data_IF_101033193174
#
_entry.id   IF_101033193174
#
_cell.length_a   1.000
_cell.length_b   1.000
_cell.length_c   1.000
_cell.angle_alpha   90.00
_cell.angle_beta   90.00
_cell.angle_gamma   90.00
#
_symmetry.space_group_name_H-M   'P 1'
#
loop_
_entity.id
_entity.type
_entity.pdbx_description
1 polymer ?
#
# COMPACT_ATOMS: atom_id res chain seq x y z
N UNK A 1 -1.13 -0.69 -23.74
CA UNK A 1 -0.10 -1.61 -23.69
C UNK A 1 1.66 -0.81 -23.59
N UNK A 2 1.89 -0.44 -22.71
CA UNK A 2 3.21 0.32 -22.85
C UNK A 2 4.34 -0.74 -22.80
N UNK A 3 4.95 -0.84 -23.73
CA UNK A 3 6.21 -2.02 -24.29
C UNK A 3 7.44 -1.44 -23.97
N UNK A 4 8.43 -2.18 -22.67
CA UNK A 4 9.07 -1.11 -22.39
C UNK A 4 10.35 -2.41 -23.14
N UNK A 5 11.43 -1.99 -24.11
CA UNK A 5 12.42 -2.41 -24.43
C UNK A 5 13.77 -1.75 -24.33
N UNK A 6 14.33 -2.90 -23.21
CA UNK A 6 15.79 -2.32 -22.37
C UNK A 6 16.81 -2.78 -23.28
N UNK A 7 16.51 -3.19 -23.91
CA UNK A 7 17.77 -4.52 -24.65
C UNK A 7 18.70 -3.57 -25.74
N UNK A 8 18.23 -2.46 -26.15
CA UNK A 8 18.99 -1.59 -26.83
C UNK A 8 19.73 -0.83 -26.22
N UNK A 9 19.58 -0.64 -24.85
CA UNK A 9 20.17 0.56 -24.32
C UNK A 9 20.83 -0.22 -23.05
N UNK A 10 20.77 -1.57 -22.44
CA UNK A 10 21.47 -2.31 -21.69
C UNK A 10 21.97 -3.21 -22.16
N UNK A 11 22.61 -3.42 -23.75
CA UNK A 11 23.25 -4.38 -24.25
C UNK A 11 25.04 -3.79 -24.54
N UNK A 12 25.09 -2.39 -24.04
CA UNK A 12 26.22 -1.95 -23.66
C UNK A 12 27.03 -2.26 -22.58
N UNK A 13 26.22 -2.60 -20.92
CA UNK A 13 26.64 -2.46 -20.24
C UNK A 13 26.41 -4.01 -19.20
N UNK A 14 25.43 -4.72 -20.11
CA UNK A 14 25.13 -6.36 -19.58
C UNK A 14 25.74 -6.94 -20.17
N UNK A 15 26.91 -7.88 -19.65
CA UNK A 15 27.34 -8.70 -20.84
C UNK A 15 25.84 -10.10 -21.19
N UNK A 16 26.53 -10.59 -21.83
CA UNK A 16 25.54 -11.68 -22.19
C UNK A 16 25.19 -13.05 -21.15
N UNK A 17 26.85 -13.40 -20.48
CA UNK A 17 27.30 -14.45 -19.44
C UNK A 17 26.22 -13.57 -18.41
N UNK A 18 26.61 -12.25 -18.26
CA UNK A 18 26.01 -11.98 -16.63
C UNK A 18 25.07 -12.37 -16.97
N UNK A 19 23.91 -11.66 -18.33
CA UNK A 19 22.75 -11.80 -18.22
C UNK A 19 22.00 -13.45 -18.03
N UNK A 20 22.55 -14.81 -17.99
CA UNK A 20 22.59 -16.07 -18.26
C UNK A 20 22.45 -16.18 -16.83
N UNK A 21 23.83 -15.97 -16.35
CA UNK A 21 23.90 -15.80 -14.86
C UNK A 21 22.51 -15.42 -13.55
N UNK A 22 22.28 -14.18 -13.70
CA UNK A 22 21.25 -13.48 -13.08
C UNK A 22 19.76 -14.04 -13.82
N UNK A 23 19.55 -14.73 -14.84
CA UNK A 23 18.32 -15.28 -15.15
C UNK A 23 18.20 -16.67 -14.10
N UNK A 24 19.23 -17.59 -14.40
CA UNK A 24 19.36 -18.40 -13.19
C UNK A 24 18.75 -18.22 -11.49
N UNK A 25 19.87 -17.10 -11.47
CA UNK A 25 19.66 -16.97 -10.37
C UNK A 25 18.14 -16.45 -9.79
N UNK A 26 17.48 -15.88 -10.73
CA UNK A 26 16.30 -15.32 -10.51
C UNK A 26 15.04 -16.57 -10.70
N UNK A 27 15.25 -17.54 -11.78
CA UNK A 27 14.60 -18.69 -11.90
C UNK A 27 14.81 -19.64 -10.45
N UNK A 28 15.69 -19.69 -9.65
CA UNK A 28 16.06 -20.18 -8.00
C UNK A 28 15.03 -19.67 -7.34
N UNK A 29 15.01 -18.45 -7.26
CA UNK A 29 14.94 -17.48 -6.11
C UNK A 29 13.49 -17.71 -6.16
N UNK A 30 12.32 -17.53 -8.01
CA UNK A 30 11.20 -17.61 -8.19
C UNK A 30 10.81 -19.16 -7.37
N UNK A 31 11.23 -20.63 -7.57
CA UNK A 31 11.10 -21.67 -7.28
C UNK A 31 11.21 -21.77 -5.80
N UNK A 32 12.75 -21.06 -4.85
CA UNK A 32 12.26 -21.06 -3.30
C UNK A 32 10.82 -19.99 -2.95
N UNK A 33 10.27 -18.67 -3.83
CA UNK A 33 9.34 -17.84 -3.88
C UNK A 33 8.35 -18.82 -3.48
N UNK A 34 7.95 -19.47 -4.50
CA UNK A 34 6.93 -20.70 -5.03
C UNK A 34 6.60 -22.25 -3.97
N UNK A 35 7.86 -22.65 -3.77
CA UNK A 35 7.98 -23.72 -2.37
C UNK A 35 7.73 -23.29 -1.59
N UNK A 36 7.68 -21.76 -0.76
CA UNK A 36 7.03 -21.81 0.51
C UNK A 36 8.36 -21.15 1.33
N UNK A 37 9.60 -20.89 0.98
CA UNK A 37 10.27 -20.60 1.71
C UNK A 37 10.40 -19.20 2.22
N UNK A 38 9.16 -18.36 1.49
CA UNK A 38 8.53 -17.07 1.45
C UNK A 38 7.25 -16.93 1.69
N UNK A 39 7.07 -17.71 2.81
CA UNK A 39 5.79 -18.61 3.23
C UNK A 39 4.27 -17.11 3.58
N UNK A 40 5.08 -15.91 3.54
CA UNK A 40 4.22 -15.01 3.12
C UNK A 40 3.74 -14.25 1.86
N UNK A 41 4.63 -14.49 1.04
CA UNK A 41 4.40 -13.40 -0.25
C UNK A 41 3.62 -14.75 -0.71
N UNK A 42 4.27 -16.25 -1.11
CA UNK A 42 3.73 -16.89 -1.92
C UNK A 42 2.15 -17.22 -1.95
N UNK A 43 0.89 -16.94 -0.46
CA UNK A 43 -0.08 -17.20 -0.03
C UNK A 43 -1.26 -16.05 0.25
N UNK A 44 -0.27 -15.07 -0.73
CA UNK A 44 -1.61 -13.64 -0.44
C UNK A 44 -3.25 -14.05 -0.78
N UNK A 45 -3.38 -15.04 -1.77
CA UNK A 45 -4.96 -15.06 -1.56
C UNK A 45 -5.60 -16.07 -0.76
N UNK A 46 -4.48 -16.40 0.26
CA UNK A 46 -5.15 -17.26 1.39
C UNK A 46 -5.02 -16.79 3.07
N UNK A 47 -3.76 -15.50 2.87
CA UNK A 47 -3.50 -15.32 3.62
C UNK A 47 -4.75 -14.74 4.65
N UNK A 48 -5.72 -14.14 4.28
CA UNK A 48 -7.31 -13.48 4.71
C UNK A 48 -7.89 -14.69 4.93
N UNK A 49 -8.24 -14.88 6.47
CA UNK A 49 -9.45 -15.82 6.06
C UNK A 49 -11.06 -15.54 5.90
N UNK A 50 -12.08 -16.29 5.50
CA UNK A 50 -13.26 -15.73 5.09
C UNK A 50 -13.54 -15.50 6.46
N UNK A 51 -13.30 -15.66 7.67
CA UNK A 51 -14.06 -15.45 8.88
C UNK A 51 -13.28 -13.20 8.72
N UNK A 52 -12.00 -13.04 8.74
CA UNK A 52 -11.05 -12.29 8.87
C UNK A 52 -11.48 -11.14 8.14
N UNK A 53 -11.79 -11.34 6.47
CA UNK A 53 -11.75 -10.31 5.08
C UNK A 53 -13.43 -10.22 6.15
N UNK A 54 -14.30 -11.13 6.77
CA UNK A 54 -16.26 -10.77 6.90
C UNK A 54 -15.81 -9.00 8.07
N UNK A 55 -14.48 -9.74 9.35
CA UNK A 55 -14.75 -8.52 10.43
C UNK A 55 -13.90 -7.41 9.88
N UNK A 56 -13.44 -7.37 8.44
CA UNK A 56 -13.02 -6.32 8.08
C UNK A 56 -13.45 -5.36 6.88
N UNK A 57 -14.31 -6.23 6.75
CA UNK A 57 -15.81 -5.27 6.04
C UNK A 57 -16.94 -4.86 7.31
N UNK A 58 -17.16 -5.73 8.29
CA UNK A 58 -17.98 -5.05 9.23
C UNK A 58 -17.35 -3.63 10.13
N UNK A 59 -15.81 -3.42 9.83
CA UNK A 59 -15.12 -2.74 10.68
C UNK A 59 -15.67 -1.08 9.09
N UNK A 60 -14.93 -1.49 8.02
CA UNK A 60 -15.27 -1.12 6.98
C UNK A 60 -16.28 -0.09 6.81
N UNK A 61 -17.35 -0.73 7.08
CA UNK A 61 -19.13 -0.19 7.20
C UNK A 61 -19.56 0.78 8.46
N UNK A 62 -18.77 0.01 9.62
CA UNK A 62 -18.98 0.78 10.78
C UNK A 62 -18.23 2.24 10.49
N UNK A 63 -17.04 2.07 10.04
CA UNK A 63 -16.11 3.56 9.79
C UNK A 63 -17.14 4.41 8.95
N UNK A 64 -17.66 4.27 7.58
CA UNK A 64 -18.26 4.61 6.78
C UNK A 64 -19.49 5.95 6.91
N UNK A 65 -20.11 4.75 8.19
CA UNK A 65 -21.34 5.41 9.01
C UNK A 65 -21.50 6.28 10.02
N UNK A 66 -19.89 5.86 10.34
CA UNK A 66 -19.69 6.98 11.75
C UNK A 66 -18.62 8.16 11.69
N UNK A 67 -17.95 8.29 10.49
CA UNK A 67 -17.19 9.34 10.92
C UNK A 67 -17.20 10.57 9.39
N UNK A 68 -16.50 11.52 9.19
CA UNK A 68 -16.68 12.30 8.08
C UNK A 68 -15.51 12.16 7.87
N UNK A 69 -14.12 12.18 8.83
CA UNK A 69 -12.99 11.47 8.05
C UNK A 69 -12.63 10.40 8.89
N UNK A 70 -11.78 9.35 8.26
CA UNK A 70 -11.17 8.28 8.66
C UNK A 70 -9.32 9.05 8.84
N UNK A 71 -8.42 9.16 9.65
CA UNK A 71 -7.08 9.05 10.27
C UNK A 71 -6.65 8.00 10.24
N UNK A 72 -5.78 8.23 9.44
CA UNK A 72 -4.51 6.70 9.31
C UNK A 72 -2.91 7.33 9.65
N UNK A 73 -2.92 6.93 10.59
CA UNK A 73 -1.48 7.64 11.48
C UNK A 73 -0.52 6.45 11.39
N UNK A 74 0.90 6.51 10.35
CA UNK A 74 1.51 5.66 9.95
C UNK A 74 3.10 5.94 9.48
N UNK A 75 4.15 5.30 9.18
CA UNK A 75 5.03 5.97 8.09
C UNK A 75 5.38 4.32 7.41
N UNK A 76 6.09 4.91 6.37
CA UNK A 76 6.69 4.35 5.89
C UNK A 76 5.87 2.81 5.19
N UNK A 77 6.00 1.46 5.34
CA UNK A 77 5.08 0.65 4.73
C UNK A 77 4.25 0.70 5.22
N UNK A 78 3.81 1.13 6.56
CA UNK A 78 2.59 1.01 7.70
C UNK A 78 1.16 1.76 6.65
N UNK A 79 1.76 2.97 6.18
CA UNK A 79 0.77 3.52 4.92
C UNK A 79 0.89 3.57 3.69
N UNK A 80 2.07 3.45 3.21
CA UNK A 80 2.31 3.63 1.53
C UNK A 80 1.25 2.78 0.94
N UNK A 81 1.10 1.48 1.28
CA UNK A 81 0.42 0.26 0.37
C UNK A 81 -0.41 0.98 0.37
N UNK A 82 -1.52 1.35 1.59
CA UNK A 82 -2.99 1.66 1.31
C UNK A 82 -3.37 2.89 1.11
N UNK A 83 -2.31 3.82 0.68
CA UNK A 83 -2.07 4.62 0.02
C UNK A 83 -2.43 4.67 -1.29
N UNK A 84 -1.31 4.23 -2.05
CA UNK A 84 -0.99 3.87 -3.42
C UNK A 84 -2.77 3.23 -3.74
N UNK A 85 -3.16 2.27 -3.04
CA UNK A 85 -3.98 1.43 -3.57
C UNK A 85 -5.60 2.16 -3.81
N UNK A 86 -5.61 3.14 -2.43
CA UNK A 86 -6.77 4.29 -2.39
C UNK A 86 -6.21 5.25 -3.70
N UNK A 87 -5.72 5.84 -3.80
CA UNK A 87 -5.33 6.94 -4.54
C UNK A 87 -5.34 6.48 -6.37
N UNK A 88 -4.43 4.94 -6.77
CA UNK A 88 -4.90 4.45 -7.73
C UNK A 88 -6.47 3.91 -7.94
N UNK A 89 -7.23 3.82 -7.07
CA UNK A 89 -9.17 3.43 -7.14
C UNK A 89 -9.76 4.15 -7.00
N UNK A 90 -9.50 5.67 -6.47
CA UNK A 90 -10.48 6.50 -6.16
C UNK A 90 -10.23 7.79 -6.65
N UNK A 91 -11.40 8.90 -6.98
CA UNK A 91 -11.37 9.56 -8.41
C UNK A 91 -10.56 10.35 -7.31
N UNK A 92 -9.62 11.46 -8.59
CA UNK A 92 -9.55 12.46 -7.83
C UNK A 92 -9.94 13.42 -7.16
N UNK A 93 -11.24 14.16 -7.80
CA UNK A 93 -12.05 14.63 -7.05
C UNK A 93 -13.12 14.14 -6.80
N UNK A 94 -14.21 14.50 -5.75
CA UNK A 94 -15.28 14.26 -5.24
C UNK A 94 -15.14 13.10 -4.72
N UNK A 95 -14.21 12.69 -3.65
CA UNK A 95 -13.97 11.24 -3.22
C UNK A 95 -15.61 11.26 -2.41
N UNK A 96 -16.03 9.94 -1.94
CA UNK A 96 -17.03 9.35 -1.35
C UNK A 96 -16.64 9.92 0.11
N UNK A 97 -17.42 10.00 1.03
CA UNK A 97 -17.59 10.00 2.77
C UNK A 97 -16.82 8.56 2.94
N UNK A 98 -15.86 7.83 4.21
CA UNK A 98 -15.63 9.47 4.60
C UNK A 98 -14.06 9.52 3.82
N UNK A 99 -13.65 11.34 3.92
CA UNK A 99 -12.47 11.03 3.62
C UNK A 99 -11.32 10.74 4.30
N UNK A 100 -9.86 10.39 3.23
CA UNK A 100 -8.55 9.79 4.42
C UNK A 100 -7.89 10.68 4.44
N UNK A 101 -7.06 10.79 5.61
CA UNK A 101 -6.25 11.79 6.06
C UNK A 101 -4.70 10.71 6.36
N UNK A 102 -3.66 11.06 6.06
CA UNK A 102 -2.73 9.96 6.47
C UNK A 102 -1.59 11.01 7.04
N UNK A 103 -1.34 10.86 7.93
CA UNK A 103 -0.42 11.40 9.31
C UNK A 103 0.81 10.96 9.37
N UNK A 104 1.73 11.44 10.64
CA UNK A 104 2.79 10.99 10.95
C UNK A 104 3.92 10.73 9.89
N UNK A 105 3.59 11.07 8.60
CA UNK A 105 5.09 11.09 7.51
C UNK A 105 6.30 12.19 8.02
N UNK A 106 5.65 13.09 8.30
CA UNK A 106 6.78 13.92 9.09
C UNK A 106 6.74 14.73 10.74
N UNK A 107 7.04 15.66 11.26
CA UNK A 107 6.95 15.95 12.26
C UNK A 107 6.96 17.45 12.36
N UNK A 108 6.61 18.36 10.69
CA UNK A 108 6.03 19.75 10.29
C UNK A 108 5.41 20.14 11.69
N UNK A 109 5.55 20.96 12.84
CA UNK A 109 4.27 21.17 13.31
C UNK A 109 3.17 21.93 12.93
N UNK A 110 3.56 23.10 11.86
CA UNK A 110 2.96 23.80 10.80
C UNK A 110 1.61 22.74 10.36
N UNK A 111 2.03 21.63 9.84
CA UNK A 111 1.24 20.94 9.19
C UNK A 111 -0.07 20.02 9.76
N UNK A 112 0.85 20.14 11.05
CA UNK A 112 -0.11 19.34 12.36
C UNK A 112 -1.13 20.41 12.78
N UNK A 113 -0.43 21.32 13.38
CA UNK A 113 -1.62 22.58 13.68
C UNK A 113 -2.34 22.68 12.38
N UNK A 114 -2.37 23.06 11.25
CA UNK A 114 -3.52 23.42 9.98
C UNK A 114 -4.04 21.58 10.14
N UNK A 115 -3.68 20.65 10.08
CA UNK A 115 -4.38 19.22 10.22
C UNK A 115 -5.17 19.36 11.66
N UNK A 116 -5.22 19.38 12.26
CA UNK A 116 -6.27 19.28 13.93
C UNK A 116 -7.15 20.78 13.72
N UNK A 117 -6.75 22.05 13.09
CA UNK A 117 -7.49 22.93 12.94
C UNK A 117 -8.62 22.57 11.91
N UNK A 118 -8.46 21.63 11.31
CA UNK A 118 -8.90 21.17 9.99
C UNK A 118 -10.22 19.93 10.46
N UNK A 119 -9.59 19.08 11.62
CA UNK A 119 -10.07 18.21 12.18
C UNK A 119 -10.94 18.37 13.35
N UNK A 120 -11.07 19.98 13.85
CA UNK A 120 -11.87 20.16 14.61
C UNK A 120 -13.38 19.70 15.15
N UNK A 121 -13.90 20.32 13.87
CA UNK A 121 -15.67 20.02 14.12
C UNK A 121 -16.01 18.68 13.06
N UNK A 122 -15.08 18.31 13.10
CA UNK A 122 -15.29 16.98 12.15
C UNK A 122 -15.63 15.61 13.33
N UNK A 123 -16.50 14.80 12.59
CA UNK A 123 -16.37 12.96 13.23
C UNK A 123 -15.45 12.62 12.86
N UNK A 124 -14.68 12.29 13.64
CA UNK A 124 -13.57 11.12 13.21
C UNK A 124 -12.86 10.23 14.02
N UNK A 125 -12.66 9.00 13.15
CA UNK A 125 -11.63 8.09 13.33
C UNK A 125 -10.18 7.94 13.19
N UNK A 126 -9.58 7.49 13.57
CA UNK A 126 -8.24 7.14 13.86
C UNK A 126 -7.85 5.84 13.88
N UNK A 127 -6.85 5.41 13.08
CA UNK A 127 -6.07 4.37 13.13
C UNK A 127 -4.85 4.30 13.32
N UNK A 128 -4.13 4.09 14.13
CA UNK A 128 -2.39 3.68 14.21
C UNK A 128 -1.78 2.70 13.78
N UNK A 129 -1.02 2.62 13.03
CA UNK A 129 -0.38 1.32 12.96
C UNK A 129 1.17 1.47 12.75
N UNK A 130 1.22 1.09 13.55
CA UNK A 130 2.90 0.79 14.42
C UNK A 130 3.80 -0.42 13.93
#
# INVERSE_FOLDING_TARGET
MINFDFHKYASNYIKKEDKIEYLDKAREIKTRFIEGDLKYWNKLDTFVSSQELKKIINISDYIKSNCDIFVVIGIGGSFMGSKAVIEALSPTYNRKSPEIIFMGTNLCSEEMYETLDYLKDKEIIVNVIS
#
